data_IF_999273254418
#
_entry.id   IF_999273254418
#
_cell.length_a   1.000
_cell.length_b   1.000
_cell.length_c   1.000
_cell.angle_alpha   90.00
_cell.angle_beta   90.00
_cell.angle_gamma   90.00
#
_symmetry.space_group_name_H-M   'P 1'
#
loop_
_entity.id
_entity.type
_entity.pdbx_description
1 polymer ?
#
# COMPACT_ATOMS: atom_id res chain seq x y z
N UNK A 1 -12.92 15.17 16.12
CA UNK A 1 -12.71 15.08 17.32
C UNK A 1 -11.57 14.70 17.85
N UNK A 2 -10.97 13.47 17.30
CA UNK A 2 -9.67 13.29 17.80
C UNK A 2 -8.70 14.33 17.35
N UNK A 3 -8.16 15.04 16.53
CA UNK A 3 -7.64 16.49 15.82
C UNK A 3 -7.91 17.22 16.93
N UNK A 4 -9.05 17.75 16.90
CA UNK A 4 -9.42 18.57 17.40
C UNK A 4 -9.51 18.85 18.60
N UNK A 5 -9.34 18.10 19.44
CA UNK A 5 -8.95 17.66 20.87
C UNK A 5 -7.56 17.61 21.00
N UNK A 6 -6.60 17.03 20.22
CA UNK A 6 -5.35 17.14 20.44
C UNK A 6 -4.58 18.24 20.02
N UNK A 7 -4.62 19.20 18.96
CA UNK A 7 -4.74 20.71 18.67
C UNK A 7 -5.02 21.12 19.94
N UNK A 8 -6.06 21.42 20.50
CA UNK A 8 -6.38 21.92 21.77
C UNK A 8 -5.52 21.53 23.04
N UNK A 9 -4.97 20.59 23.16
CA UNK A 9 -3.88 19.99 24.55
C UNK A 9 -2.77 20.51 24.36
N UNK A 10 -2.34 20.88 22.93
CA UNK A 10 -0.58 21.28 22.48
C UNK A 10 -0.66 22.60 23.21
N UNK A 11 0.77 22.57 23.50
CA UNK A 11 1.91 23.52 24.44
C UNK A 11 2.14 24.86 23.30
N UNK A 12 2.84 23.56 22.45
CA UNK A 12 3.85 24.00 21.26
C UNK A 12 3.61 23.20 19.92
N UNK A 13 4.16 24.20 18.55
CA UNK A 13 4.06 23.40 17.27
C UNK A 13 5.58 23.16 17.28
N UNK A 14 6.62 23.43 17.81
CA UNK A 14 8.21 23.24 17.71
C UNK A 14 8.55 21.94 17.06
N UNK A 15 7.92 21.01 17.80
CA UNK A 15 7.39 19.61 17.27
C UNK A 15 7.04 18.98 16.12
N UNK A 16 6.82 20.05 15.08
CA UNK A 16 6.50 20.19 13.99
C UNK A 16 7.64 19.22 12.97
N UNK A 17 8.67 20.26 13.27
CA UNK A 17 9.79 20.55 12.50
C UNK A 17 11.15 19.62 12.93
N UNK A 18 10.90 19.42 14.40
CA UNK A 18 12.00 18.71 15.19
C UNK A 18 12.33 17.21 13.89
N UNK A 19 13.58 16.69 13.84
CA UNK A 19 14.78 16.01 13.29
C UNK A 19 14.93 14.89 13.84
N UNK A 20 14.57 13.70 14.15
CA UNK A 20 15.17 12.58 14.91
C UNK A 20 16.73 12.52 14.71
N UNK A 21 16.83 12.54 15.74
CA UNK A 21 18.80 12.42 16.09
C UNK A 21 19.12 11.33 16.71
N UNK A 22 20.30 11.09 17.17
CA UNK A 22 20.05 9.43 18.04
C UNK A 22 19.89 9.65 19.50
N UNK A 23 20.42 10.86 20.27
CA UNK A 23 19.70 10.80 21.50
C UNK A 23 18.46 11.76 21.36
N UNK A 24 17.14 11.08 22.39
CA UNK A 24 16.07 11.81 22.65
C UNK A 24 15.64 11.77 23.90
N UNK A 25 16.17 12.71 24.76
CA UNK A 25 15.44 12.96 26.02
C UNK A 25 14.49 13.41 26.35
N UNK A 26 13.54 13.37 27.22
CA UNK A 26 11.77 13.96 27.26
C UNK A 26 12.11 14.41 28.53
N UNK A 27 12.07 15.86 29.17
CA UNK A 27 11.80 16.57 29.82
C UNK A 27 10.20 16.45 30.49
N UNK A 28 10.23 15.57 31.70
CA UNK A 28 8.80 15.46 32.20
C UNK A 28 8.34 16.66 32.72
N UNK A 29 9.17 17.95 32.93
CA UNK A 29 9.01 18.99 34.08
C UNK A 29 8.34 20.28 32.59
N UNK A 30 8.66 19.99 31.98
CA UNK A 30 8.66 20.82 30.99
C UNK A 30 7.53 20.09 29.79
N UNK A 31 7.50 19.32 29.51
CA UNK A 31 6.78 17.92 28.56
C UNK A 31 7.36 18.23 27.09
N UNK A 32 8.51 18.50 26.88
CA UNK A 32 9.35 19.03 25.59
C UNK A 32 10.38 17.63 25.19
N UNK A 33 10.79 17.45 24.18
CA UNK A 33 11.42 16.34 23.12
C UNK A 33 12.51 17.49 23.34
N UNK A 34 13.91 17.06 23.91
CA UNK A 34 15.31 17.57 23.47
C UNK A 34 16.12 16.54 22.65
N UNK A 35 16.13 16.91 21.35
CA UNK A 35 16.79 16.06 20.38
C UNK A 35 18.08 16.18 20.22
N UNK A 36 18.98 15.72 21.02
CA UNK A 36 20.57 16.10 20.54
C UNK A 36 21.48 14.81 19.92
N UNK A 37 23.08 15.29 19.49
CA UNK A 37 23.70 14.25 18.63
C UNK A 37 23.15 14.71 16.90
N UNK A 38 24.09 13.56 16.21
CA UNK A 38 23.76 13.52 14.99
C UNK A 38 22.12 12.80 14.29
N UNK A 39 22.04 13.20 12.98
CA UNK A 39 20.47 12.95 12.41
C UNK A 39 21.01 11.42 11.89
N UNK A 40 20.07 10.81 12.87
CA UNK A 40 19.64 9.10 12.79
C UNK A 40 18.31 9.08 12.19
N UNK A 41 18.23 9.32 11.21
CA UNK A 41 17.06 8.74 9.95
C UNK A 41 17.27 7.18 9.66
N UNK A 42 16.42 6.60 10.40
CA UNK A 42 15.98 5.03 9.85
C UNK A 42 15.25 4.85 8.33
N UNK A 43 16.40 5.24 7.16
CA UNK A 43 15.50 6.03 5.87
C UNK A 43 15.05 4.35 5.03
N UNK A 44 15.72 3.25 5.69
CA UNK A 44 15.29 1.82 5.21
C UNK A 44 13.75 1.39 5.38
N UNK A 45 13.86 1.67 6.78
CA UNK A 45 12.21 1.58 7.68
C UNK A 45 11.94 2.94 7.10
N UNK A 46 11.52 3.83 7.05
CA UNK A 46 10.65 4.87 6.81
C UNK A 46 10.55 4.68 5.29
N UNK A 47 10.92 4.41 4.58
CA UNK A 47 10.40 4.63 3.01
C UNK A 47 10.12 3.09 2.78
N UNK A 48 10.27 1.73 3.33
CA UNK A 48 9.44 0.99 3.42
C UNK A 48 7.80 0.90 3.69
N UNK A 49 7.84 1.77 5.31
CA UNK A 49 6.75 2.07 5.74
C UNK A 49 5.76 3.31 5.31
N UNK A 50 5.73 4.27 4.59
CA UNK A 50 5.88 4.98 3.85
C UNK A 50 4.99 4.02 2.38
N UNK A 51 5.86 3.35 1.88
CA UNK A 51 5.32 2.54 0.42
C UNK A 51 4.07 1.92 0.89
N UNK A 52 4.12 1.13 1.97
CA UNK A 52 3.53 0.31 2.62
C UNK A 52 1.89 0.70 2.45
N UNK A 53 1.87 2.20 3.27
CA UNK A 53 0.81 2.66 3.55
C UNK A 53 0.35 3.25 2.33
N UNK A 54 1.15 3.63 0.88
CA UNK A 54 0.71 4.05 0.05
C UNK A 54 0.36 3.31 -1.01
N UNK A 55 0.54 2.40 -1.19
CA UNK A 55 0.02 0.96 -2.37
C UNK A 55 -1.41 0.34 -2.45
N UNK A 56 -1.70 0.23 -3.48
CA UNK A 56 -2.64 -0.19 -3.65
C UNK A 56 -3.59 0.51 -4.46
N UNK A 57 -3.09 1.41 -5.12
CA UNK A 57 -4.72 2.77 -5.66
C UNK A 57 -4.67 1.88 -7.37
N UNK A 58 -3.67 0.59 -7.55
CA UNK A 58 -3.74 -0.41 -8.78
C UNK A 58 -4.53 -1.10 -8.49
N UNK A 59 -4.94 -1.72 -7.67
CA UNK A 59 -6.13 -2.74 -7.16
C UNK A 59 -7.25 -2.28 -7.55
N UNK A 60 -7.78 -0.65 -7.62
CA UNK A 60 -8.86 -0.13 -8.33
C UNK A 60 -8.91 -0.49 -9.85
N UNK A 61 -8.25 -1.04 -10.72
CA UNK A 61 -8.17 -1.25 -12.10
C UNK A 61 -8.61 -2.60 -12.41
N UNK A 62 -8.36 -3.35 -10.79
CA UNK A 62 -9.10 -4.55 -11.46
C UNK A 62 -10.57 -5.23 -11.47
N UNK A 63 -11.57 -4.03 -11.34
CA UNK A 63 -12.65 -4.02 -11.66
C UNK A 63 -13.26 -3.18 -12.27
N UNK A 64 -12.29 -3.19 -13.68
CA UNK A 64 -12.30 -2.52 -15.10
C UNK A 64 -13.59 -2.65 -15.67
N UNK A 65 -14.24 -4.08 -15.78
CA UNK A 65 -15.03 -4.99 -16.04
C UNK A 65 -16.45 -4.64 -15.61
N UNK A 66 -16.48 -3.85 -14.25
CA UNK A 66 -17.63 -3.47 -13.60
C UNK A 66 -18.15 -2.14 -13.16
N UNK A 67 -17.05 -1.58 -13.66
CA UNK A 67 -17.62 0.35 -13.72
C UNK A 67 -17.92 0.32 -15.10
N UNK A 68 -18.60 1.49 -14.59
CA UNK A 68 -19.09 2.35 -15.73
C UNK A 68 -19.14 3.17 -15.85
N UNK A 69 -18.36 3.49 -17.51
CA UNK A 69 -17.43 4.44 -18.19
C UNK A 69 -16.30 4.50 -17.44
N UNK A 70 -15.22 3.51 -17.73
CA UNK A 70 -14.29 3.39 -16.77
C UNK A 70 -13.20 4.61 -16.84
N UNK A 71 -12.77 4.96 -18.05
CA UNK A 71 -12.13 6.19 -18.31
C UNK A 71 -12.37 7.58 -18.08
N UNK A 72 -13.42 7.92 -17.39
CA UNK A 72 -13.64 9.22 -16.59
C UNK A 72 -13.71 8.99 -15.07
N UNK A 73 -14.09 7.63 -14.62
CA UNK A 73 -14.83 6.90 -13.05
C UNK A 73 -13.51 6.84 -12.74
N UNK A 74 -12.13 6.07 -13.64
CA UNK A 74 -10.82 6.17 -12.56
C UNK A 74 -10.32 7.40 -12.45
N UNK A 75 -9.93 8.70 -13.50
CA UNK A 75 -9.33 9.21 -13.54
C UNK A 75 -9.96 10.23 -12.34
N UNK A 76 -11.03 10.36 -12.04
CA UNK A 76 -11.79 10.97 -11.07
C UNK A 76 -11.52 10.14 -9.29
N UNK A 77 -11.81 8.91 -9.46
CA UNK A 77 -11.93 8.40 -8.65
C UNK A 77 -9.80 8.31 -7.69
N UNK A 78 -9.18 8.43 -8.59
CA UNK A 78 -7.84 8.56 -8.44
C UNK A 78 -7.28 10.23 -7.52
N UNK A 79 -8.26 10.48 -8.74
CA UNK A 79 -7.89 12.08 -7.94
C UNK A 79 -8.58 12.77 -6.64
N UNK A 80 -9.75 12.20 -6.35
CA UNK A 80 -10.44 12.30 -5.10
C UNK A 80 -9.83 11.40 -4.14
N UNK A 81 -9.53 9.97 -4.30
CA UNK A 81 -8.54 9.23 -3.39
C UNK A 81 -6.79 9.78 -3.02
N UNK A 82 -6.37 10.47 -3.80
CA UNK A 82 -5.38 11.14 -3.93
C UNK A 82 -5.38 12.99 -2.71
N UNK A 83 -6.42 12.89 -3.03
CA UNK A 83 -7.00 14.47 -1.91
C UNK A 83 -7.55 13.71 -0.51
N UNK A 84 -7.77 12.90 -0.67
CA UNK A 84 -8.88 12.44 0.72
C UNK A 84 -7.53 11.31 1.38
N UNK A 85 -6.62 11.14 0.20
CA UNK A 85 -5.34 10.23 1.27
C UNK A 85 -4.60 11.54 1.59
N UNK A 86 -4.36 12.37 1.33
CA UNK A 86 -3.34 13.48 1.93
C UNK A 86 -4.02 14.19 3.37
N UNK A 87 -5.36 14.93 3.12
CA UNK A 87 -6.01 14.71 4.45
C UNK A 87 -6.17 13.78 5.43
N UNK A 88 -6.51 12.40 5.22
CA UNK A 88 -6.62 11.54 6.28
C UNK A 88 -5.29 11.42 7.04
N UNK A 89 -4.08 11.13 6.07
CA UNK A 89 -2.93 11.24 6.58
C UNK A 89 -2.06 12.49 7.11
N UNK A 90 -1.68 13.60 7.06
CA UNK A 90 -1.52 14.83 7.12
C UNK A 90 -2.24 15.63 8.53
N UNK A 91 -3.46 15.53 8.44
CA UNK A 91 -4.34 16.24 9.76
C UNK A 91 -3.86 15.09 11.01
N UNK A 92 -4.57 14.07 11.09
CA UNK A 92 -4.11 13.35 12.14
C UNK A 92 -3.05 13.07 12.57
N UNK A 93 -1.85 12.81 11.60
CA UNK A 93 -0.69 12.86 12.03
C UNK A 93 -0.55 14.27 12.54
N UNK A 94 -0.27 15.55 11.45
CA UNK A 94 0.25 16.78 12.66
C UNK A 94 -0.53 16.77 14.19
N UNK A 95 -2.07 16.90 14.09
CA UNK A 95 -2.52 16.75 15.46
C UNK A 95 -2.05 15.69 15.98
N UNK A 96 -1.30 14.66 16.23
CA UNK A 96 -0.49 13.66 16.83
C UNK A 96 0.70 14.14 17.33
N UNK A 97 1.69 14.83 16.44
CA UNK A 97 2.67 15.20 16.83
C UNK A 97 2.98 16.32 17.96
N UNK A 98 1.74 17.53 17.16
CA UNK A 98 2.22 18.66 18.05
C UNK A 98 1.10 18.44 19.61
N UNK A 99 0.68 17.21 19.85
CA UNK A 99 0.07 17.21 21.40
C UNK A 99 1.11 16.69 22.28
N UNK A 100 1.46 17.11 23.17
CA UNK A 100 1.63 16.80 24.40
C UNK A 100 1.10 15.49 25.54
N UNK A 101 0.49 15.20 24.98
CA UNK A 101 -0.68 13.69 25.64
C UNK A 101 0.39 12.57 25.26
N UNK A 102 1.10 12.49 24.81
CA UNK A 102 2.63 11.59 24.66
C UNK A 102 3.55 12.05 23.41
N UNK A 103 4.84 11.67 24.03
CA UNK A 103 5.98 12.23 22.95
C UNK A 103 5.68 11.36 21.89
N UNK A 104 6.44 11.98 20.74
CA UNK A 104 6.13 11.43 19.30
C UNK A 104 6.69 10.11 19.26
N UNK A 105 7.96 10.08 20.00
CA UNK A 105 9.08 9.03 20.19
C UNK A 105 8.36 7.60 20.27
N UNK A 106 7.62 7.37 21.24
CA UNK A 106 6.66 6.36 21.96
C UNK A 106 5.48 6.22 20.60
N UNK A 107 5.13 6.80 20.01
CA UNK A 107 4.10 6.53 18.95
C UNK A 107 4.52 5.43 17.91
N UNK A 108 4.31 4.10 18.38
CA UNK A 108 4.37 2.98 17.75
C UNK A 108 3.07 2.26 17.13
N UNK A 109 2.81 0.93 16.19
CA UNK A 109 1.73 0.75 15.32
C UNK A 109 0.74 0.40 16.04
N UNK A 110 0.93 -0.07 17.66
CA UNK A 110 -0.47 -0.48 18.58
C UNK A 110 -0.58 0.83 19.32
N UNK A 111 -0.02 1.83 19.58
CA UNK A 111 0.19 2.87 20.40
C UNK A 111 -1.21 3.77 20.09
N UNK A 112 -1.80 4.00 19.25
CA UNK A 112 -2.85 4.94 18.63
C UNK A 112 -3.92 5.11 19.63
N UNK A 113 -4.24 3.89 19.87
CA UNK A 113 -5.38 3.70 20.57
C UNK A 113 -5.24 4.41 22.38
N UNK A 114 -3.87 3.81 22.40
CA UNK A 114 -3.48 4.26 23.81
C UNK A 114 -2.76 5.82 23.88
N UNK A 115 -2.54 6.81 22.30
CA UNK A 115 -2.39 8.00 22.41
C UNK A 115 -3.58 8.52 22.78
N UNK A 116 -4.85 7.89 22.06
CA UNK A 116 -6.21 8.61 22.35
C UNK A 116 -6.70 8.84 23.92
N UNK A 117 -6.45 7.52 24.18
CA UNK A 117 -6.64 7.50 25.84
C UNK A 117 -6.43 8.60 26.96
N UNK A 118 -4.73 8.98 26.30
CA UNK A 118 -4.22 10.56 27.30
C UNK A 118 -5.00 11.65 26.59
N UNK A 119 -5.18 12.00 25.08
CA UNK A 119 -6.17 13.02 25.11
C UNK A 119 -7.77 13.02 24.77
N UNK A 120 -8.81 12.25 25.70
CA UNK A 120 -9.79 12.04 24.93
C UNK A 120 -10.29 11.03 26.40
N UNK A 121 -9.65 10.64 27.33
CA UNK A 121 -9.90 9.91 28.27
C UNK A 121 -10.29 8.39 27.44
N UNK A 122 -11.55 7.35 28.43
CA UNK A 122 -11.54 6.25 27.78
C UNK A 122 -12.77 6.31 26.51
N UNK A 123 -13.61 7.29 26.61
CA UNK A 123 -14.74 7.39 25.48
C UNK A 123 -13.63 7.27 24.45
N UNK A 124 -12.70 8.15 23.74
CA UNK A 124 -11.79 8.51 22.68
C UNK A 124 -11.28 7.39 22.33
N UNK A 125 -10.14 6.34 23.34
CA UNK A 125 -9.85 5.49 23.08
C UNK A 125 -10.77 4.23 22.81
N UNK A 126 -12.40 4.27 23.12
CA UNK A 126 -13.08 2.94 22.65
C UNK A 126 -13.36 3.28 21.12
N UNK A 127 -13.58 4.14 21.26
CA UNK A 127 -14.15 4.52 19.90
C UNK A 127 -13.09 4.34 18.73
N UNK A 128 -11.77 5.20 19.40
CA UNK A 128 -10.86 4.92 18.17
C UNK A 128 -10.24 3.20 18.00
N UNK A 129 -10.56 2.65 19.52
CA UNK A 129 -10.44 1.29 18.77
C UNK A 129 -11.41 0.24 18.02
N UNK A 130 -12.51 0.56 18.49
CA UNK A 130 -13.47 -0.03 17.47
C UNK A 130 -13.83 0.30 15.84
N UNK A 131 -13.12 1.96 15.91
CA UNK A 131 -13.07 2.65 14.73
C UNK A 131 -11.39 1.64 13.74
N UNK A 132 -10.31 1.01 14.65
CA UNK A 132 -8.94 0.65 14.21
C UNK A 132 -9.57 -0.57 13.94
N UNK A 133 -10.45 -1.33 14.81
CA UNK A 133 -11.08 -3.28 14.52
C UNK A 133 -11.94 -3.52 13.33
N UNK A 134 -12.64 -2.28 13.07
CA UNK A 134 -13.59 -2.33 11.90
C UNK A 134 -13.06 -1.70 10.60
N UNK A 135 -11.66 -0.78 10.69
CA UNK A 135 -11.28 -0.56 9.68
C UNK A 135 -10.22 -1.47 8.79
N UNK A 136 -9.56 -2.51 10.44
CA UNK A 136 -8.78 -3.60 9.88
C UNK A 136 -9.97 -4.82 8.99
N UNK A 137 -11.30 -4.78 9.47
CA UNK A 137 -11.96 -5.76 8.72
C UNK A 137 -12.27 -5.47 7.33
N UNK A 138 -12.51 -4.20 7.67
CA UNK A 138 -12.98 -3.21 6.25
C UNK A 138 -12.10 -3.90 5.06
N UNK A 139 -10.48 -3.23 4.97
CA UNK A 139 -9.42 -3.18 4.87
C UNK A 139 -8.88 -4.83 4.31
N UNK A 140 -9.27 -5.96 5.51
CA UNK A 140 -9.39 -7.24 5.07
C UNK A 140 -10.29 -7.79 3.58
N UNK A 141 -11.64 -7.72 4.29
CA UNK A 141 -12.32 -8.03 3.06
C UNK A 141 -12.34 -7.06 1.49
N UNK A 142 -11.75 -5.88 1.74
CA UNK A 142 -11.65 -5.59 0.41
C UNK A 142 -10.17 -6.06 -0.37
N UNK A 143 -9.60 -6.24 0.54
CA UNK A 143 -8.12 -7.09 -0.11
C UNK A 143 -8.56 -8.14 -0.53
N UNK A 144 -9.19 -8.89 0.11
CA UNK A 144 -10.08 -9.80 -0.65
C UNK A 144 -10.45 -10.12 -1.59
N UNK A 145 -11.52 -8.87 -1.93
CA UNK A 145 -12.60 -8.85 -3.43
C UNK A 145 -11.47 -8.62 -3.94
N UNK A 146 -10.65 -7.34 -3.98
CA UNK A 146 -10.20 -7.34 -5.59
C UNK A 146 -8.99 -7.98 -5.55
N UNK A 147 -8.53 -9.30 -4.86
CA UNK A 147 -7.27 -10.48 -5.35
C UNK A 147 -8.68 -11.50 -5.64
N UNK A 148 -9.47 -11.80 -5.58
CA UNK A 148 -10.82 -12.43 -5.95
C UNK A 148 -10.72 -12.05 -7.65
N UNK A 149 -11.27 -10.94 -7.58
CA UNK A 149 -11.48 -10.58 -8.76
C UNK A 149 -10.16 -10.48 -10.29
N UNK A 150 -8.59 -10.43 -9.87
CA UNK A 150 -7.82 -10.27 -10.33
C UNK A 150 -7.73 -11.42 -10.77
N UNK A 151 -7.96 -12.86 -9.79
CA UNK A 151 -7.66 -14.14 -9.93
C UNK A 151 -8.24 -14.26 -11.25
N UNK A 152 -9.99 -14.24 -11.15
CA UNK A 152 -10.89 -14.29 -11.94
C UNK A 152 -10.77 -13.75 -13.52
N UNK A 153 -10.67 -12.41 -13.16
CA UNK A 153 -10.03 -12.12 -14.69
C UNK A 153 -8.86 -12.39 -15.62
N UNK A 154 -7.88 -12.70 -14.67
CA UNK A 154 -6.72 -13.84 -15.06
C UNK A 154 -6.87 -15.44 -16.25
N UNK A 155 -8.20 -15.74 -14.96
CA UNK A 155 -8.58 -17.10 -16.02
C UNK A 155 -9.64 -16.72 -16.90
N UNK A 156 -10.42 -15.59 -17.28
CA UNK A 156 -10.72 -15.00 -18.18
C UNK A 156 -10.28 -15.10 -19.56
N UNK A 157 -8.80 -14.22 -18.96
CA UNK A 157 -7.91 -14.37 -20.33
C UNK A 157 -7.52 -15.54 -20.33
N UNK A 158 -7.94 -16.81 -20.00
CA UNK A 158 -7.22 -18.00 -19.24
C UNK A 158 -5.60 -18.12 -18.89
N UNK A 159 -5.04 -17.26 -18.37
CA UNK A 159 -3.87 -16.95 -17.96
C UNK A 159 -3.59 -18.33 -16.99
N UNK A 160 -4.89 -18.51 -16.38
CA UNK A 160 -4.92 -19.36 -14.81
C UNK A 160 -6.10 -20.63 -15.66
N UNK A 161 -5.95 -21.12 -14.74
CA UNK A 161 -7.25 -22.52 -15.10
C UNK A 161 -8.65 -21.82 -14.81
N UNK A 162 -9.30 -22.20 -16.11
CA UNK A 162 -10.64 -21.72 -16.61
C UNK A 162 -11.87 -22.00 -15.08
N UNK A 163 -11.57 -22.91 -14.46
CA UNK A 163 -11.85 -23.37 -13.20
C UNK A 163 -12.39 -22.25 -12.53
N UNK A 164 -11.43 -21.24 -12.43
CA UNK A 164 -11.24 -20.08 -11.72
C UNK A 164 -12.03 -18.60 -12.05
N UNK A 165 -12.60 -19.19 -13.41
CA UNK A 165 -12.80 -17.78 -14.20
C UNK A 165 -14.94 -18.36 -14.07
N UNK A 166 -15.25 -19.58 -13.19
CA UNK A 166 -16.06 -19.78 -12.74
C UNK A 166 -17.52 -18.70 -12.12
N UNK A 167 -18.10 -18.15 -12.81
CA UNK A 167 -18.57 -17.13 -11.92
C UNK A 167 -20.56 -18.17 -11.85
N UNK A 168 -20.95 -17.75 -9.90
CA UNK A 168 -21.77 -17.82 -9.50
C UNK A 168 -23.32 -17.68 -10.52
N UNK A 169 -24.33 -18.78 -10.70
CA UNK A 169 -25.56 -18.29 -11.15
C UNK A 169 -26.28 -17.34 -9.87
N UNK A 170 -26.46 -17.39 -8.74
CA UNK A 170 -27.17 -16.42 -8.54
C UNK A 170 -26.64 -14.68 -7.92
N UNK A 171 -25.32 -14.91 -7.59
CA UNK A 171 -24.61 -13.74 -7.22
C UNK A 171 -23.44 -13.17 -8.77
N UNK A 172 -23.20 -13.95 -9.37
CA UNK A 172 -22.10 -13.67 -10.47
C UNK A 172 -20.78 -13.69 -9.79
N UNK A 173 -20.67 -13.99 -9.00
CA UNK A 173 -19.44 -13.68 -7.92
C UNK A 173 -18.07 -14.94 -8.63
N UNK A 174 -17.61 -14.70 -9.03
CA UNK A 174 -16.40 -15.53 -8.95
C UNK A 174 -15.98 -16.71 -7.78
N UNK A 175 -16.53 -17.56 -7.08
CA UNK A 175 -16.59 -18.21 -6.03
C UNK A 175 -15.35 -19.53 -5.71
N UNK A 176 -15.10 -19.40 -7.07
CA UNK A 176 -13.93 -20.74 -6.91
C UNK A 176 -12.26 -19.99 -6.53
N UNK A 177 -12.37 -18.55 -7.60
CA UNK A 177 -11.21 -17.49 -7.35
C UNK A 177 -11.41 -17.03 -5.78
N UNK A 178 -12.39 -16.93 -5.27
CA UNK A 178 -12.72 -15.98 -3.89
C UNK A 178 -12.33 -17.48 -2.64
N UNK A 179 -12.73 -18.54 -3.09
CA UNK A 179 -12.52 -19.91 -1.86
C UNK A 179 -10.16 -19.90 -1.99
N UNK A 180 -10.05 -20.00 -3.18
CA UNK A 180 -8.19 -19.54 -3.68
C UNK A 180 -7.87 -19.10 -2.78
N UNK A 181 -8.07 -17.86 -3.07
CA UNK A 181 -7.92 -16.80 -2.25
C UNK A 181 -7.97 -16.50 -0.57
N UNK A 182 -9.11 -17.13 -0.03
CA UNK A 182 -9.27 -17.26 1.41
C UNK A 182 -8.56 -18.46 1.70
N UNK A 183 -8.19 -19.76 1.28
CA UNK A 183 -6.92 -20.30 1.34
C UNK A 183 -5.70 -19.96 1.66
N UNK A 184 -5.12 -19.20 0.18
CA UNK A 184 -4.13 -18.65 0.51
C UNK A 184 -3.79 -18.04 1.27
N UNK A 185 -4.71 -16.65 1.67
CA UNK A 185 -4.48 -15.87 3.12
C UNK A 185 -4.49 -16.66 3.96
N UNK A 186 -5.39 -17.97 4.62
CA UNK A 186 -5.43 -18.40 5.70
C UNK A 186 -3.70 -19.36 6.20
N UNK A 187 -3.28 -19.26 4.73
CA UNK A 187 -1.64 -20.39 4.47
C UNK A 187 -0.57 -19.11 5.63
N UNK A 188 -0.57 -18.06 4.90
CA UNK A 188 -0.30 -16.70 5.37
C UNK A 188 -0.13 -16.62 6.97
N UNK A 189 -1.21 -16.67 7.59
CA UNK A 189 -1.59 -16.18 9.19
C UNK A 189 -0.81 -16.07 10.06
N UNK A 190 0.55 -17.32 10.17
CA UNK A 190 1.33 -17.83 10.80
C UNK A 190 2.78 -16.41 10.60
N UNK A 191 2.95 -15.48 9.49
CA UNK A 191 3.56 -15.17 9.00
C UNK A 191 3.89 -14.12 9.36
N UNK A 192 5.47 -13.60 10.56
CA UNK A 192 5.83 -12.44 10.84
C UNK A 192 5.39 -11.17 10.18
N UNK A 193 4.90 -10.46 10.84
CA UNK A 193 4.34 -8.89 10.24
C UNK A 193 5.46 -8.19 9.11
N UNK A 194 6.95 -8.05 9.99
CA UNK A 194 7.62 -7.57 9.21
C UNK A 194 8.35 -8.33 7.78
N UNK A 195 8.26 -9.25 8.18
CA UNK A 195 8.91 -10.37 7.12
C UNK A 195 7.64 -10.32 5.95
N UNK A 196 6.55 -10.03 6.05
CA UNK A 196 5.43 -10.06 5.10
C UNK A 196 5.65 -8.41 4.71
N UNK A 197 5.87 -7.56 5.40
CA UNK A 197 6.06 -5.75 5.35
C UNK A 197 7.09 -6.00 4.12
N UNK A 198 8.04 -6.51 4.10
CA UNK A 198 9.01 -6.37 3.26
C UNK A 198 8.94 -7.40 2.26
N UNK A 199 8.26 -8.29 1.91
CA UNK A 199 7.82 -9.42 0.91
C UNK A 199 6.98 -8.36 0.02
N UNK A 200 6.14 -8.33 0.62
CA UNK A 200 4.60 -7.34 0.05
C UNK A 200 5.06 -6.57 -0.50
N UNK A 201 5.91 -5.37 -0.34
CA UNK A 201 6.21 -4.44 -0.75
C UNK A 201 7.61 -4.62 -1.78
N UNK A 202 8.27 -5.56 -2.08
CA UNK A 202 9.09 -5.64 -3.03
C UNK A 202 8.37 -6.78 -4.43
N UNK A 203 7.12 -7.48 -4.41
CA UNK A 203 6.38 -7.45 -4.80
C UNK A 203 5.13 -6.33 -5.76
N UNK A 204 4.82 -5.43 -5.03
CA UNK A 204 4.21 -4.30 -5.19
C UNK A 204 4.90 -3.63 -6.18
N UNK A 205 6.34 -3.36 -5.27
CA UNK A 205 7.15 -2.63 -6.38
C UNK A 205 7.69 -3.05 -7.83
N UNK A 206 8.05 -4.32 -7.22
CA UNK A 206 7.99 -5.16 -8.75
C UNK A 206 7.28 -4.85 -10.08
N UNK A 207 5.92 -5.47 -9.01
CA UNK A 207 4.66 -4.77 -10.26
C UNK A 207 4.37 -3.61 -10.61
N UNK A 208 4.82 -2.64 -10.04
CA UNK A 208 4.70 -1.25 -10.53
C UNK A 208 6.01 -0.68 -11.51
N UNK A 209 6.80 -1.58 -11.16
CA UNK A 209 8.16 -1.90 -12.46
C UNK A 209 7.60 -2.28 -13.54
N UNK A 210 6.82 -3.39 -13.89
CA UNK A 210 6.60 -3.52 -15.09
C UNK A 210 5.36 -3.03 -15.35
N UNK A 211 4.79 -2.23 -14.89
CA UNK A 211 3.11 -1.10 -15.21
C UNK A 211 4.20 0.20 -15.90
N UNK A 212 5.50 0.53 -15.15
CA UNK A 212 6.13 1.34 -15.85
C UNK A 212 6.64 1.07 -17.19
N UNK A 213 7.11 0.06 -17.35
CA UNK A 213 8.24 -0.30 -18.20
C UNK A 213 7.36 -0.76 -19.43
N UNK A 214 5.54 -1.18 -19.25
CA UNK A 214 4.63 -1.14 -19.91
C UNK A 214 4.04 -0.43 -20.57
N UNK A 215 3.85 0.83 -19.82
CA UNK A 215 3.94 2.19 -20.12
C UNK A 215 4.31 2.44 -20.98
N UNK A 216 5.54 2.67 -20.93
CA UNK A 216 6.96 3.09 -22.20
C UNK A 216 6.69 2.06 -23.35
N UNK A 217 6.42 0.98 -23.40
CA UNK A 217 6.60 -0.49 -24.38
C UNK A 217 5.16 0.64 -24.85
N UNK A 218 3.95 0.72 -24.50
CA UNK A 218 2.85 0.99 -25.10
C UNK A 218 2.46 2.26 -26.24
N UNK A 219 3.70 3.41 -25.27
CA UNK A 219 3.68 4.57 -26.30
C UNK A 219 4.41 4.29 -27.55
N UNK A 220 5.43 3.34 -27.53
CA UNK A 220 6.27 2.86 -28.48
C UNK A 220 6.10 2.64 -29.64
N UNK A 221 4.90 1.79 -29.05
CA UNK A 221 4.50 0.51 -30.20
C UNK A 221 3.01 0.83 -30.41
N UNK A 222 2.19 1.60 -29.97
CA UNK A 222 0.50 2.01 -30.06
C UNK A 222 0.61 3.43 -29.52
N UNK A 223 1.12 4.87 -30.87
CA UNK A 223 1.48 5.74 -30.51
C UNK A 223 -0.43 6.23 -30.70
N UNK A 224 -0.81 6.09 -31.78
CA UNK A 224 -2.33 6.27 -32.31
C UNK A 224 -3.30 5.97 -31.75
N UNK A 225 -3.41 5.36 -30.30
CA UNK A 225 -5.01 4.72 -29.75
C UNK A 225 -5.05 6.19 -29.06
N UNK A 226 -6.46 6.05 -29.35
CA UNK A 226 -7.20 7.00 -28.45
C UNK A 226 -7.18 6.69 -27.15
N UNK A 227 -6.43 7.89 -26.04
CA UNK A 227 -6.40 7.75 -24.62
C UNK A 227 -7.08 8.59 -23.95
N UNK A 228 -8.12 8.22 -23.17
CA UNK A 228 -8.99 8.90 -22.42
C UNK A 228 -8.53 9.62 -21.41
N UNK A 229 -7.19 9.37 -20.99
CA UNK A 229 -6.68 10.17 -19.98
C UNK A 229 -5.00 10.52 -20.46
N UNK A 230 -4.42 11.44 -20.63
CA UNK A 230 -3.28 11.94 -20.80
C UNK A 230 -2.43 12.49 -19.92
N UNK A 231 -0.79 12.61 -19.22
CA UNK A 231 -0.53 13.03 -18.71
C UNK A 231 -0.15 14.62 -19.14
N UNK A 232 -0.40 15.34 -18.21
CA UNK A 232 -0.08 17.14 -18.86
C UNK A 232 1.43 16.91 -19.12
N UNK A 233 1.99 17.84 -20.07
CA UNK A 233 3.17 17.90 -21.12
C UNK A 233 4.35 16.40 -21.22
N UNK A 234 3.36 15.63 -22.04
CA UNK A 234 3.59 14.93 -22.64
C UNK A 234 4.51 13.43 -22.70
N UNK A 235 5.70 12.78 -23.74
CA UNK A 235 5.90 11.95 -23.49
C UNK A 235 7.50 12.06 -22.82
N UNK A 236 8.08 13.62 -22.78
CA UNK A 236 9.13 13.79 -21.65
C UNK A 236 8.96 13.66 -20.18
N UNK A 237 7.74 14.32 -19.95
CA UNK A 237 7.04 14.66 -18.99
C UNK A 237 6.92 13.23 -18.04
N UNK A 238 6.42 12.14 -18.77
CA UNK A 238 6.46 11.08 -18.75
C UNK A 238 7.37 10.18 -18.06
N UNK A 239 8.34 10.43 -18.69
CA UNK A 239 10.00 9.58 -18.60
C UNK A 239 10.68 10.63 -17.07
N UNK A 240 10.51 12.25 -17.35
CA UNK A 240 10.66 12.32 -16.25
C UNK A 240 9.84 11.80 -14.60
N UNK A 241 8.85 11.90 -14.70
CA UNK A 241 7.96 11.35 -13.65
C UNK A 241 8.57 9.81 -13.21
N UNK A 242 8.80 9.30 -14.18
CA UNK A 242 8.78 7.54 -14.11
C UNK A 242 10.42 7.27 -13.16
N UNK A 243 11.38 8.05 -13.61
CA UNK A 243 12.61 7.78 -13.06
C UNK A 243 13.02 8.01 -11.61
N UNK A 244 11.96 8.89 -10.89
CA UNK A 244 12.19 9.12 -9.52
C UNK A 244 11.48 7.56 -8.44
N UNK A 245 10.26 7.43 -8.90
CA UNK A 245 9.95 6.19 -8.42
C UNK A 245 10.16 4.40 -9.12
N UNK A 246 10.77 4.82 -10.24
CA UNK A 246 11.62 3.79 -10.58
C UNK A 246 13.10 3.32 -9.77
N UNK A 247 13.70 4.71 -9.43
CA UNK A 247 14.92 4.44 -8.47
C UNK A 247 14.43 3.88 -6.81
N UNK A 248 13.24 4.31 -6.51
CA UNK A 248 12.63 3.77 -5.34
C UNK A 248 11.98 2.36 -5.04
N UNK A 249 11.69 2.02 -6.43
CA UNK A 249 11.36 0.67 -6.44
C UNK A 249 12.22 -0.65 -6.04
N UNK A 250 13.31 -0.15 -7.12
CA UNK A 250 14.46 -1.04 -7.24
C UNK A 250 15.81 -0.30 -5.96
N UNK A 251 15.24 0.49 -5.02
CA UNK A 251 15.90 0.09 -3.92
C UNK A 251 14.87 -0.53 -3.00
N UNK A 252 13.65 -0.56 -2.64
CA UNK A 252 12.80 -1.07 -2.15
C UNK A 252 12.92 -2.72 -2.45
N UNK A 253 13.32 -3.16 -3.65
CA UNK A 253 13.28 -4.79 -3.96
C UNK A 253 14.51 -5.05 -3.67
N UNK A 254 15.40 -4.73 -3.80
CA UNK A 254 16.98 -4.48 -3.36
C UNK A 254 17.64 -5.00 -2.04
N UNK A 255 16.11 -4.28 -1.06
CA UNK A 255 16.44 -4.10 0.28
C UNK A 255 15.77 -5.53 0.92
N UNK A 256 14.79 -5.77 0.04
CA UNK A 256 13.81 -6.82 0.26
C UNK A 256 14.62 -8.28 -0.04
N UNK A 257 15.81 -7.97 -0.69
CA UNK A 257 16.47 -9.30 -1.44
C UNK A 257 17.77 -9.64 -0.24
N UNK A 258 18.02 -8.42 0.66
CA UNK A 258 19.34 -8.55 1.74
C UNK A 258 18.80 -9.28 2.89
N UNK A 259 17.35 -9.61 2.83
CA UNK A 259 16.98 -10.17 3.84
C UNK A 259 16.49 -12.00 3.54
N UNK A 260 17.48 -12.55 4.02
CA UNK A 260 17.36 -14.05 3.46
C UNK A 260 15.95 -14.95 3.65
N UNK A 261 15.51 -14.35 5.13
CA UNK A 261 13.71 -15.02 5.11
C UNK A 261 12.97 -14.53 3.72
N UNK A 262 12.90 -12.96 3.69
CA UNK A 262 12.18 -12.67 2.32
C UNK A 262 12.67 -12.90 1.57
N UNK A 263 13.96 -13.05 1.04
CA UNK A 263 14.04 -13.26 -0.73
C UNK A 263 13.80 -14.58 -0.62
N UNK A 264 14.00 -15.94 0.51
CA UNK A 264 13.16 -16.79 0.14
C UNK A 264 11.81 -17.01 -0.51
N UNK A 265 11.07 -16.22 0.72
CA UNK A 265 9.67 -15.99 0.46
C UNK A 265 9.49 -15.90 -0.99
N UNK A 266 10.45 -14.36 -1.38
CA UNK A 266 10.17 -14.10 -2.53
C UNK A 266 10.26 -14.95 -3.75
N UNK A 267 11.00 -15.76 -3.75
CA UNK A 267 11.86 -16.59 -4.56
C UNK A 267 10.41 -18.01 -4.91
N UNK A 268 10.03 -18.73 -3.47
CA UNK A 268 9.13 -19.24 -3.34
C UNK A 268 7.94 -19.33 -4.15
N UNK A 269 7.22 -18.30 -3.71
CA UNK A 269 6.41 -17.44 -4.64
C UNK A 269 6.17 -16.81 -6.17
N UNK A 270 7.43 -16.32 -6.72
CA UNK A 270 7.82 -16.03 -8.17
C UNK A 270 8.31 -16.98 -8.68
N UNK A 271 9.01 -17.75 -8.19
CA UNK A 271 9.62 -19.40 -9.21
C UNK A 271 8.07 -19.88 -9.88
N UNK A 272 7.28 -20.24 -9.06
CA UNK A 272 6.35 -21.21 -9.63
C UNK A 272 5.17 -20.39 -10.86
N UNK A 273 5.41 -19.03 -10.42
CA UNK A 273 4.97 -18.14 -11.74
C UNK A 273 5.43 -18.12 -12.67
N UNK A 274 6.23 -17.85 -12.76
CA UNK A 274 6.98 -17.87 -13.47
C UNK A 274 7.37 -19.06 -14.75
N UNK A 275 7.49 -20.26 -14.04
CA UNK A 275 7.84 -21.91 -14.37
C UNK A 275 6.32 -22.06 -15.23
N UNK A 276 5.18 -21.34 -14.46
CA UNK A 276 3.80 -21.88 -15.29
C UNK A 276 3.58 -20.98 -16.19
N UNK A 277 3.94 -19.88 -16.47
CA UNK A 277 4.22 -18.49 -17.62
C UNK A 277 4.67 -19.07 -18.62
N UNK A 278 6.36 -19.69 -18.44
CA UNK A 278 6.72 -20.14 -18.89
C UNK A 278 6.76 -21.39 -20.27
N UNK A 279 6.10 -22.19 -18.92
CA UNK A 279 5.04 -23.60 -19.65
C UNK A 279 4.16 -23.24 -20.51
N UNK A 280 3.26 -22.34 -20.14
CA UNK A 280 2.11 -22.21 -20.95
C UNK A 280 2.43 -21.05 -22.28
N UNK A 281 3.49 -20.42 -22.39
CA UNK A 281 4.14 -19.52 -23.49
C UNK A 281 4.45 -21.16 -24.03
N UNK A 282 5.44 -21.68 -23.81
CA UNK A 282 5.34 -22.56 -24.55
C UNK A 282 4.69 -23.27 -25.42
N UNK A 283 3.66 -24.03 -24.57
CA UNK A 283 2.31 -24.69 -25.32
C UNK A 283 1.57 -23.52 -26.23
N UNK A 284 1.28 -22.33 -25.76
CA UNK A 284 0.70 -21.75 -26.85
C UNK A 284 1.46 -21.57 -28.03
N UNK A 285 2.64 -21.67 -28.10
CA UNK A 285 3.63 -21.46 -29.46
C UNK A 285 3.68 -22.60 -30.33
N UNK A 286 4.08 -24.02 -29.49
CA UNK A 286 3.54 -25.54 -29.81
C UNK A 286 2.25 -25.75 -31.22
N UNK A 287 1.25 -24.75 -31.08
CA UNK A 287 -0.21 -24.89 -31.34
C UNK A 287 -0.43 -23.49 -32.16
N UNK A 288 0.23 -23.03 -32.59
CA UNK A 288 0.35 -22.02 -33.55
C UNK A 288 1.27 -22.12 -34.36
#
# INVERSE_FOLDING_TARGET
VFTVWAIVESSDLDDLFEIRRENIEYDADTHDVVTTGDVDIQWTTLLNTLFFKFKGMNNASVFGGEVQNPARSYARAIAYTCLLILFTYLIPMTAGIVSDALPWFLLDRDSFPFFAYFVGGKFLRTLIQIASCCGSAGMCMAALHAKTFLVSGMAENRLVPRVLAKRSTRFQSPRNAALLTLVLMLALINLDFDSMLTMTNAYSAAVQLVIIASIIKLRRELPYIARPTKVPGGIPVLFAIAVAPTFMFCYITFYALSSMISAILMLAFFVPGVVYAGYRFYYRRSLA
#
